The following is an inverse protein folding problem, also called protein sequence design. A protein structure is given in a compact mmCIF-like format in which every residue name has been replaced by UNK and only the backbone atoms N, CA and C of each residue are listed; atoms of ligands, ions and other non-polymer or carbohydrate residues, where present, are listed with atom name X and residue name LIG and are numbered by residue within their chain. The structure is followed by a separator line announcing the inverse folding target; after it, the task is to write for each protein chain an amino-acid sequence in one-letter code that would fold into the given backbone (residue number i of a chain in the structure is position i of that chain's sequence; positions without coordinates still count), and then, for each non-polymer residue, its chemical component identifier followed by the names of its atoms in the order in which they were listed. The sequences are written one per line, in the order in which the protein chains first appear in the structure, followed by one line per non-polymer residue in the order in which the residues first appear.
data_IF_626785585673
#
_entry.id   IF_626785585673
#
_cell.length_a   1.000
_cell.length_b   1.000
_cell.length_c   1.000
_cell.angle_alpha   90.00
_cell.angle_beta   90.00
_cell.angle_gamma   90.00
#
_symmetry.space_group_name_H-M   'P 1'
#
loop_
_entity.id
_entity.type
_entity.pdbx_description
1 polymer ?
#
# COMPACT_ATOMS: atom_id res chain seq x y z
N UNK A 1 23.03 5.97 -3.47
CA UNK A 1 22.27 6.12 -2.35
C UNK A 1 22.62 4.98 -1.71
N UNK A 2 22.43 5.19 0.09
CA UNK A 2 22.22 4.40 1.43
C UNK A 2 20.85 3.86 1.53
N UNK A 3 20.96 2.54 2.19
CA UNK A 3 19.55 1.81 2.16
C UNK A 3 18.50 3.05 2.92
N UNK A 4 19.45 3.39 3.95
CA UNK A 4 18.77 4.48 5.13
C UNK A 4 18.04 5.64 4.53
N UNK A 5 18.46 6.22 2.85
CA UNK A 5 18.63 7.14 2.47
C UNK A 5 17.25 6.86 1.44
N UNK A 6 17.29 5.48 1.17
CA UNK A 6 15.89 5.42 0.12
C UNK A 6 14.57 5.51 1.14
N UNK A 7 14.55 4.26 2.23
CA UNK A 7 14.00 4.57 3.11
C UNK A 7 13.22 5.71 3.11
N UNK A 8 14.19 6.62 4.25
CA UNK A 8 13.28 7.46 4.45
C UNK A 8 12.69 8.51 3.41
N UNK A 9 13.41 8.58 1.80
CA UNK A 9 13.09 8.98 0.54
C UNK A 9 11.53 8.71 0.96
N UNK A 10 11.43 7.35 0.86
CA UNK A 10 10.20 6.53 0.22
C UNK A 10 8.89 6.90 1.31
N UNK A 11 8.97 6.95 2.69
CA UNK A 11 8.66 7.48 4.03
C UNK A 11 7.64 9.07 3.63
N UNK A 12 8.81 10.02 2.95
CA UNK A 12 8.53 11.36 2.71
C UNK A 12 7.82 11.46 1.61
N UNK A 13 7.59 10.43 0.92
CA UNK A 13 7.03 10.71 -0.66
C UNK A 13 5.53 9.91 -0.03
N UNK A 14 5.49 9.09 0.87
CA UNK A 14 4.39 8.87 1.17
C UNK A 14 3.64 9.56 1.81
N UNK A 15 3.94 10.39 2.66
CA UNK A 15 3.20 11.10 3.83
C UNK A 15 3.03 12.48 2.60
N UNK A 16 4.25 12.96 1.30
CA UNK A 16 3.65 14.31 0.43
C UNK A 16 2.49 13.72 0.00
N UNK A 17 1.79 12.23 -0.44
CA UNK A 17 0.70 12.05 -0.87
C UNK A 17 -0.38 10.90 0.25
N UNK A 18 -0.18 11.50 1.09
CA UNK A 18 -1.10 10.87 2.39
C UNK A 18 -2.32 11.34 1.69
N UNK A 19 -3.56 10.54 2.03
CA UNK A 19 -5.11 11.11 1.76
C UNK A 19 -5.42 11.89 2.87
N UNK A 20 -4.39 11.59 4.23
CA UNK A 20 -4.63 12.53 5.14
C UNK A 20 -4.44 13.72 5.52
N UNK A 21 -4.56 14.70 6.62
CA UNK A 21 -3.90 15.89 6.49
C UNK A 21 -2.87 16.13 7.39
N UNK A 22 -1.85 16.61 7.12
CA UNK A 22 -0.45 16.50 8.21
C UNK A 22 -0.70 16.44 9.41
N UNK A 23 -1.54 17.35 10.12
CA UNK A 23 -1.96 17.59 11.23
C UNK A 23 -2.36 16.69 11.76
N UNK A 24 -3.07 15.54 11.02
CA UNK A 24 -3.54 13.90 11.35
C UNK A 24 -2.35 13.01 11.80
N UNK A 25 -1.65 13.45 11.00
CA UNK A 25 -0.51 12.17 10.37
C UNK A 25 0.61 12.85 12.01
N UNK A 26 0.49 14.34 12.04
CA UNK A 26 1.70 14.76 13.14
C UNK A 26 0.71 14.32 14.31
N UNK A 27 -0.24 14.57 14.52
CA UNK A 27 -1.22 13.58 15.28
C UNK A 27 -1.00 12.13 16.06
N UNK A 28 -0.64 11.40 14.93
CA UNK A 28 -0.29 10.18 15.24
C UNK A 28 0.81 9.81 15.58
N UNK A 29 1.74 10.65 14.95
CA UNK A 29 3.41 10.68 15.45
C UNK A 29 3.68 11.23 16.93
N UNK A 30 3.07 12.53 16.86
CA UNK A 30 2.79 12.60 18.35
C UNK A 30 2.87 11.37 19.95
N UNK A 31 1.40 10.77 19.36
CA UNK A 31 0.87 9.72 20.22
C UNK A 31 1.93 9.10 20.52
N UNK A 32 3.06 8.69 19.23
CA UNK A 32 3.70 7.71 19.43
C UNK A 32 4.42 7.93 20.14
N UNK A 33 4.93 9.32 20.42
CA UNK A 33 6.14 9.74 21.22
C UNK A 33 5.50 9.78 22.98
N UNK A 34 4.15 9.92 22.60
CA UNK A 34 3.60 10.04 24.32
C UNK A 34 3.68 8.69 24.63
N UNK A 35 3.19 7.85 23.69
CA UNK A 35 2.97 6.20 24.22
C UNK A 35 4.29 5.79 24.57
N UNK A 36 5.48 6.15 23.72
CA UNK A 36 7.13 5.47 23.96
C UNK A 36 7.36 5.97 25.53
N UNK A 37 7.35 7.66 25.63
CA UNK A 37 7.69 8.38 27.43
C UNK A 37 7.10 7.09 28.64
N UNK A 38 5.31 7.05 27.97
CA UNK A 38 5.24 5.94 29.19
C UNK A 38 5.19 4.38 29.33
N UNK A 39 5.82 4.19 28.41
CA UNK A 39 6.30 2.65 28.47
C UNK A 39 7.78 2.70 29.19
N UNK A 40 7.05 1.52 30.19
CA UNK A 40 8.34 1.27 31.37
C UNK A 40 9.50 0.89 30.65
N UNK A 41 10.62 1.24 31.41
CA UNK A 41 12.01 0.84 30.87
C UNK A 41 12.72 -0.36 30.30
N UNK A 42 11.12 -1.52 31.13
CA UNK A 42 11.81 -3.09 30.77
C UNK A 42 10.90 -3.28 29.19
N UNK A 43 10.14 -2.37 28.82
CA UNK A 43 9.43 -3.01 27.49
C UNK A 43 9.30 -1.66 26.44
N UNK A 44 10.07 -1.24 26.94
CA UNK A 44 10.99 -0.18 25.86
C UNK A 44 11.71 -0.75 24.42
N UNK A 45 12.26 -2.29 24.87
CA UNK A 45 13.07 -2.88 23.62
C UNK A 45 12.28 -3.42 23.11
N UNK A 46 10.98 -3.69 23.39
CA UNK A 46 9.58 -4.24 22.68
C UNK A 46 8.65 -3.12 21.70
N UNK A 47 9.28 -1.54 21.95
CA UNK A 47 8.44 -0.26 21.44
C UNK A 47 9.33 -0.69 20.05
N UNK A 48 8.25 -0.36 19.26
CA UNK A 48 8.83 -0.32 17.99
C UNK A 48 9.05 1.64 17.29
N UNK A 49 10.54 1.74 17.34
CA UNK A 49 11.37 3.18 17.64
C UNK A 49 10.98 3.47 15.90
N UNK A 50 10.93 3.07 15.40
CA UNK A 50 10.83 3.40 13.79
C UNK A 50 9.28 4.21 13.76
N UNK A 51 8.14 3.87 14.70
CA UNK A 51 7.08 4.77 15.18
C UNK A 51 6.86 6.31 15.18
N UNK A 52 8.20 6.59 15.49
CA UNK A 52 8.31 8.03 16.38
C UNK A 52 8.85 9.06 14.97
N UNK A 53 8.97 8.42 13.91
CA UNK A 53 9.36 8.84 12.22
C UNK A 53 8.92 8.49 11.74
N UNK A 54 8.12 7.21 11.48
CA UNK A 54 7.75 6.84 10.37
C UNK A 54 6.09 6.48 10.62
N UNK A 55 5.08 7.30 10.57
CA UNK A 55 3.57 6.54 10.81
C UNK A 55 3.24 5.87 10.28
N UNK A 56 3.83 4.89 8.63
CA UNK A 56 3.50 3.85 8.39
C UNK A 56 4.19 2.49 8.80
N UNK A 57 3.07 1.90 9.64
CA UNK A 57 3.68 0.83 10.08
C UNK A 57 4.29 -0.74 9.52
N UNK A 58 3.86 -0.55 8.39
CA UNK A 58 3.76 -1.56 7.16
C UNK A 58 5.11 -1.91 6.38
N UNK A 59 5.74 -0.66 6.58
CA UNK A 59 6.90 0.15 5.75
C UNK A 59 8.24 -0.13 6.03
N UNK A 60 9.18 -0.83 6.48
CA UNK A 60 10.22 -1.21 7.20
C UNK A 60 11.56 -1.56 6.22
N UNK A 61 12.66 -1.17 7.04
CA UNK A 61 13.97 -2.07 6.78
C UNK A 61 13.82 -2.90 7.58
N UNK A 62 13.77 -4.32 6.68
CA UNK A 62 13.32 -5.78 7.59
C UNK A 62 14.82 -6.44 8.34
N UNK A 63 16.12 -6.15 7.06
CA UNK A 63 16.88 -6.63 7.11
C UNK A 63 18.27 -6.01 6.43
N UNK A 64 19.86 -5.96 6.79
CA UNK A 64 20.76 -5.68 6.45
C UNK A 64 20.91 -4.19 7.02
N UNK A 65 22.39 -3.85 7.03
CA UNK A 65 22.96 -2.53 7.13
C UNK A 65 22.55 -1.46 6.46
N UNK A 66 21.66 -0.09 7.40
CA UNK A 66 21.32 0.72 7.20
C UNK A 66 21.97 1.78 5.93
N UNK A 67 23.34 1.75 6.24
CA UNK A 67 24.93 2.15 5.39
C UNK A 67 25.34 1.94 4.39
N UNK A 68 24.61 0.58 3.80
CA UNK A 68 24.94 0.37 2.59
C UNK A 68 24.63 0.71 1.77
N UNK A 69 25.23 1.69 0.70
CA UNK A 69 25.42 2.03 -0.70
C UNK A 69 24.82 0.76 -1.41
N UNK A 70 23.76 1.25 -2.12
CA UNK A 70 22.91 0.90 -3.20
C UNK A 70 23.04 0.96 -4.37
N UNK A 71 23.47 0.46 -5.33
CA UNK A 71 23.72 0.84 -6.89
C UNK A 71 22.56 -0.02 -7.65
N UNK A 72 22.20 -1.54 -7.62
CA UNK A 72 20.80 -2.08 -8.01
C UNK A 72 20.21 -2.38 -7.29
N UNK A 73 18.81 -2.50 -7.04
CA UNK A 73 17.71 -3.45 -6.26
C UNK A 73 16.88 -4.28 -7.83
N UNK A 74 16.76 -5.54 -6.79
CA UNK A 74 15.59 -6.11 -7.50
C UNK A 74 14.54 -5.92 -6.74
N UNK A 75 13.21 -5.45 -6.93
CA UNK A 75 12.48 -5.14 -6.91
C UNK A 75 10.93 -5.93 -7.44
N UNK A 76 9.59 -6.12 -6.26
CA UNK A 76 8.60 -7.22 -6.89
C UNK A 76 7.22 -6.35 -5.57
N UNK A 77 6.67 -6.96 -6.05
CA UNK A 77 5.32 -7.08 -4.99
C UNK A 77 4.89 -7.96 -4.26
N UNK A 78 5.17 -9.06 -4.62
CA UNK A 78 5.41 -9.82 -3.67
C UNK A 78 6.91 -10.59 -3.80
N UNK A 79 7.01 -10.72 -2.53
CA UNK A 79 9.12 -11.24 -2.30
C UNK A 79 8.92 -12.37 -1.00
N UNK A 80 8.57 -13.20 -1.25
CA UNK A 80 8.99 -14.34 -0.37
C UNK A 80 10.48 -14.95 -0.61
N UNK A 81 10.35 -16.06 0.13
CA UNK A 81 11.69 -17.11 -0.27
C UNK A 81 11.82 -16.98 -1.72
N UNK A 82 11.43 -17.55 -2.58
CA UNK A 82 11.17 -18.36 -4.08
C UNK A 82 12.28 -16.91 -4.70
N UNK A 83 11.68 -15.58 -4.80
CA UNK A 83 12.48 -14.48 -4.74
C UNK A 83 13.70 -13.91 -4.15
N UNK A 84 13.81 -14.18 -2.98
CA UNK A 84 15.02 -14.19 -1.85
C UNK A 84 16.41 -15.22 -3.17
N UNK A 85 15.44 -16.07 -2.86
CA UNK A 85 16.57 -17.52 -3.73
C UNK A 85 16.90 -16.89 -5.32
N UNK A 86 16.04 -16.53 -5.84
CA UNK A 86 16.31 -16.13 -7.35
C UNK A 86 17.11 -14.85 -6.99
N UNK A 87 17.25 -13.85 -6.44
CA UNK A 87 18.04 -13.04 -6.10
C UNK A 87 19.25 -13.12 -5.94
N UNK A 88 19.52 -14.58 -4.69
CA UNK A 88 20.76 -15.01 -4.90
C UNK A 88 21.59 -15.57 -6.10
N UNK A 89 20.32 -16.30 -7.25
CA UNK A 89 21.14 -16.75 -8.01
C UNK A 89 21.70 -16.30 -9.30
N UNK A 90 20.61 -14.90 -9.10
CA UNK A 90 21.17 -14.07 -10.43
C UNK A 90 22.75 -13.37 -9.59
N UNK A 91 22.98 -13.71 -8.28
CA UNK A 91 24.31 -12.78 -7.48
C UNK A 91 25.63 -14.26 -8.31
N UNK A 92 25.00 -15.02 -8.06
CA UNK A 92 26.07 -16.04 -8.34
C UNK A 92 26.17 -16.23 -9.97
N UNK A 93 25.33 -15.57 -10.40
CA UNK A 93 25.94 -15.34 -12.22
C UNK A 93 26.18 -13.98 -12.54
N UNK A 94 26.40 -13.65 -11.10
CA UNK A 94 27.24 -11.68 -11.82
C UNK A 94 26.36 -10.83 -12.29
N UNK A 95 25.48 -11.08 -11.40
CA UNK A 95 24.46 -10.07 -11.52
C UNK A 95 24.48 -9.23 -10.00
N UNK A 96 24.53 -7.97 -10.19
CA UNK A 96 24.58 -7.10 -8.87
C UNK A 96 22.97 -6.95 -8.27
N UNK A 97 23.22 -7.31 -7.00
CA UNK A 97 21.82 -6.99 -6.45
C UNK A 97 22.23 -6.83 -5.27
N UNK A 98 22.03 -5.18 -4.69
CA UNK A 98 22.63 -4.77 -3.23
C UNK A 98 21.47 -4.55 -2.18
N UNK A 99 19.81 -4.60 -2.69
CA UNK A 99 19.02 -4.74 -1.77
C UNK A 99 18.06 -5.00 -2.83
N UNK A 100 17.09 -6.27 -1.75
CA UNK A 100 15.80 -6.13 -2.00
C UNK A 100 14.52 -5.49 -1.71
N UNK A 101 13.79 -4.73 -2.89
CA UNK A 101 12.53 -4.04 -2.29
C UNK A 101 11.47 -4.86 -2.23
N UNK A 102 10.31 -5.40 -1.67
CA UNK A 102 9.06 -5.74 -1.72
C UNK A 102 8.03 -4.32 -1.28
N UNK A 103 6.75 -4.30 -2.44
CA UNK A 103 5.84 -3.78 -1.61
C UNK A 103 5.03 -4.47 -0.95
N UNK A 104 4.63 -5.50 -0.72
CA UNK A 104 3.70 -6.33 0.43
C UNK A 104 4.49 -6.37 1.60
N UNK A 105 3.93 -5.90 2.61
CA UNK A 105 4.67 -6.37 3.94
C UNK A 105 5.14 -7.69 4.52
N UNK A 106 6.59 -7.77 5.03
CA UNK A 106 7.05 -8.95 5.65
C UNK A 106 7.77 -8.82 6.89
N UNK A 107 7.81 -10.01 7.30
CA UNK A 107 8.15 -9.46 9.08
C UNK A 107 7.84 -8.90 9.74
N UNK A 108 8.52 -7.82 10.25
CA UNK A 108 8.03 -7.10 11.11
C UNK A 108 6.64 -6.09 10.78
N UNK A 109 6.68 -5.33 9.60
CA UNK A 109 6.20 -4.74 8.87
C UNK A 109 4.67 -5.70 8.57
N UNK A 110 4.87 -6.66 8.70
CA UNK A 110 3.67 -7.48 8.46
C UNK A 110 2.75 -7.93 9.40
N UNK A 111 3.90 -7.91 10.42
CA UNK A 111 2.76 -8.36 12.15
C UNK A 111 2.84 -6.97 12.20
N UNK A 112 2.53 -5.89 11.73
CA UNK A 112 2.73 -4.12 12.52
C UNK A 112 1.01 -3.43 11.18
N UNK A 113 0.74 -4.39 10.13
CA UNK A 113 -0.27 -4.05 9.03
C UNK A 113 -1.86 -3.56 9.64
N UNK A 114 -1.83 -4.48 10.73
CA UNK A 114 -3.06 -3.71 11.05
C UNK A 114 -3.00 -2.46 11.80
N UNK A 115 -1.49 -1.93 12.38
CA UNK A 115 -1.82 -0.50 12.75
C UNK A 115 -1.71 0.57 11.98
N UNK A 116 -1.52 0.52 10.88
CA UNK A 116 -2.06 1.56 9.64
C UNK A 116 -3.28 1.76 8.99
N UNK A 117 -3.99 0.45 9.06
CA UNK A 117 -5.13 0.81 8.97
C UNK A 117 -6.17 1.52 10.07
N UNK A 118 -5.64 1.96 11.23
CA UNK A 118 -6.22 3.56 12.49
C UNK A 118 -6.35 4.44 11.05
N UNK A 119 -5.81 4.72 9.86
CA UNK A 119 -5.70 5.53 8.68
C UNK A 119 -6.66 5.53 8.45
N UNK A 120 -7.76 4.37 7.57
CA UNK A 120 -8.89 4.39 7.47
C UNK A 120 -10.11 5.44 8.02
N UNK A 121 -9.67 5.11 9.11
CA UNK A 121 -11.04 6.01 10.01
C UNK A 121 -11.12 7.56 9.73
N UNK A 122 -9.66 8.04 9.82
CA UNK A 122 -9.73 9.72 8.76
C UNK A 122 -10.16 9.86 7.56
N UNK A 123 -9.91 8.71 7.15
CA UNK A 123 -10.18 8.99 5.19
C UNK A 123 -11.61 8.42 4.95
N UNK A 124 -11.92 7.81 5.88
CA UNK A 124 -13.80 7.84 5.97
C UNK A 124 -14.41 8.93 6.84
N UNK A 125 -13.72 9.72 7.38
CA UNK A 125 -14.00 10.98 8.26
C UNK A 125 -13.76 12.31 7.00
N UNK A 126 -13.12 11.93 6.05
CA UNK A 126 -12.98 12.95 5.00
C UNK A 126 -13.89 12.45 4.11
N UNK A 127 -14.89 11.47 3.94
CA UNK A 127 -15.37 10.70 2.73
C UNK A 127 -16.94 11.41 3.15
N UNK A 128 -16.79 12.31 4.35
CA UNK A 128 -18.20 12.26 5.57
C UNK A 128 -18.63 11.48 6.04
N UNK A 129 -18.47 10.30 6.90
CA UNK A 129 -19.10 9.56 7.33
C UNK A 129 -18.24 10.00 8.94
N UNK A 130 -19.23 10.10 10.35
CA UNK A 130 -18.92 11.02 11.37
C UNK A 130 -17.52 9.76 11.99
N UNK A 131 -16.21 10.53 12.48
CA UNK A 131 -14.85 10.55 13.10
C UNK A 131 -15.30 9.04 14.21
N UNK A 132 -16.46 8.92 14.76
CA UNK A 132 -16.92 8.30 15.84
C UNK A 132 -17.35 7.15 15.88
N UNK A 133 -18.01 7.27 14.34
CA UNK A 133 -18.56 5.70 13.64
C UNK A 133 -17.85 5.12 13.18
N UNK A 134 -16.72 5.83 11.88
CA UNK A 134 -15.41 5.31 11.77
C UNK A 134 -14.16 4.61 12.33
N UNK A 135 -13.99 5.55 13.59
CA UNK A 135 -13.62 4.55 14.95
C UNK A 135 -13.94 3.19 15.09
N UNK A 136 -15.37 3.36 15.69
CA UNK A 136 -16.19 1.90 16.02
C UNK A 136 -16.34 0.67 14.58
N UNK A 137 -16.43 1.15 13.99
CA UNK A 137 -16.14 0.25 12.70
C UNK A 137 -15.27 -0.10 12.47
N UNK A 138 -13.78 0.31 12.34
CA UNK A 138 -12.33 0.15 12.06
C UNK A 138 -11.98 -0.44 13.31
N UNK A 139 -12.29 -0.29 14.39
CA UNK A 139 -11.46 -1.01 15.52
C UNK A 139 -12.13 -2.27 15.98
N UNK A 140 -13.17 -2.78 15.53
CA UNK A 140 -13.46 -4.50 15.24
C UNK A 140 -13.16 -4.72 14.24
N UNK A 141 -12.30 -4.41 12.76
CA UNK A 141 -11.74 -4.60 11.48
C UNK A 141 -10.16 -4.90 11.78
N UNK A 142 -9.69 -4.14 12.64
CA UNK A 142 -8.28 -3.89 12.89
C UNK A 142 -8.01 -5.38 14.05
N UNK A 143 -8.72 -5.53 14.49
CA UNK A 143 -8.73 -6.16 15.58
C UNK A 143 -9.25 -7.95 14.90
N UNK A 144 -9.78 -7.91 13.88
CA UNK A 144 -9.77 -9.10 13.49
C UNK A 144 -8.44 -9.61 11.94
N UNK A 145 -8.24 -8.30 11.90
CA UNK A 145 -6.73 -8.53 10.84
C UNK A 145 -5.93 -9.04 11.62
N UNK A 146 -5.57 -8.20 12.79
CA UNK A 146 -4.72 -8.39 13.99
C UNK A 146 -4.78 -10.26 14.33
N UNK A 147 -5.60 -10.57 15.01
CA UNK A 147 -5.84 -11.80 14.35
C UNK A 147 -5.44 -12.81 13.54
N UNK A 148 -5.87 -12.48 12.40
CA UNK A 148 -5.17 -13.26 11.21
C UNK A 148 -4.04 -12.97 10.88
N UNK A 149 -3.37 -12.34 11.61
CA UNK A 149 -1.87 -11.95 10.93
C UNK A 149 -1.15 -13.31 12.23
N UNK A 150 -1.82 -13.19 13.41
CA UNK A 150 -1.08 -13.43 14.28
C UNK A 150 -0.52 -14.98 14.47
N UNK A 151 -1.08 -16.10 13.89
CA UNK A 151 -0.70 -18.05 13.44
C UNK A 151 0.32 -17.56 11.89
N UNK A 152 0.71 -16.41 11.43
CA UNK A 152 1.86 -16.57 10.18
C UNK A 152 2.94 -16.46 10.78
N UNK A 153 4.12 -17.59 10.31
CA UNK A 153 5.55 -17.28 9.79
C UNK A 153 6.11 -15.95 9.37
N UNK A 154 5.43 -14.83 9.96
CA UNK A 154 6.40 -13.75 9.87
C UNK A 154 7.57 -13.20 9.29
N UNK A 155 8.82 -14.33 9.88
CA UNK A 155 9.63 -13.83 9.71
C UNK A 155 10.60 -14.83 8.59
N UNK A 156 10.06 -15.68 7.90
CA UNK A 156 10.52 -16.70 7.17
C UNK A 156 11.30 -16.33 5.22
N UNK A 157 10.60 -15.07 5.51
CA UNK A 157 11.48 -14.12 3.88
C UNK A 157 12.79 -13.46 4.60
N UNK A 158 12.62 -12.72 6.27
CA UNK A 158 13.46 -12.40 6.65
C UNK A 158 14.65 -12.95 6.88
N UNK A 159 14.22 -14.00 7.45
CA UNK A 159 15.83 -15.20 7.91
C UNK A 159 16.34 -15.57 6.34
N UNK A 160 15.75 -16.07 5.39
CA UNK A 160 16.47 -16.18 4.57
C UNK A 160 17.24 -15.00 3.83
N UNK A 161 16.47 -14.03 3.42
CA UNK A 161 17.49 -12.70 3.23
C UNK A 161 18.66 -12.84 3.87
N UNK A 162 18.29 -12.89 5.52
CA UNK A 162 19.47 -12.98 6.53
C UNK A 162 20.43 -13.72 6.51
N UNK A 163 20.36 -15.07 5.96
CA UNK A 163 21.18 -15.97 5.61
C UNK A 163 21.98 -15.97 4.59
N UNK A 164 21.35 -15.80 3.21
CA UNK A 164 22.00 -15.19 1.98
C UNK A 164 22.68 -13.63 2.45
N UNK A 165 23.08 -12.84 3.29
CA UNK A 165 23.58 -11.90 3.37
C UNK A 165 22.80 -11.26 2.11
N UNK A 166 21.64 -10.93 1.99
CA UNK A 166 20.95 -10.20 0.77
C UNK A 166 20.37 -8.89 1.85
N UNK A 167 20.65 -7.59 1.79
CA UNK A 167 19.75 -6.46 2.50
C UNK A 167 17.85 -6.50 2.33
N UNK A 168 17.34 -6.86 2.91
CA UNK A 168 15.15 -6.71 2.75
C UNK A 168 14.93 -5.41 3.27
N UNK A 169 13.81 -4.95 2.10
CA UNK A 169 12.98 -3.95 2.72
C UNK A 169 11.38 -3.91 1.70
N UNK A 170 10.46 -3.14 2.81
CA UNK A 170 9.43 -3.28 2.15
C UNK A 170 8.68 -1.71 2.19
N UNK A 171 8.31 -1.78 1.13
CA UNK A 171 7.15 -0.46 0.91
C UNK A 171 6.00 -0.44 0.43
N UNK A 172 5.08 -0.14 1.99
CA UNK A 172 3.69 -0.70 1.10
C UNK A 172 2.88 0.62 1.27
N UNK A 173 2.24 1.12 2.33
CA UNK A 173 1.69 2.51 2.25
C UNK A 173 2.12 3.67 1.79
N UNK A 174 3.14 4.12 1.68
CA UNK A 174 3.87 5.22 0.84
C UNK A 174 3.61 4.58 -0.32
N UNK A 175 3.51 3.69 -0.99
CA UNK A 175 3.41 3.49 -2.41
C UNK A 175 2.00 3.07 -2.92
N UNK A 176 1.30 2.92 -2.07
CA UNK A 176 -0.44 2.97 -1.98
C UNK A 176 -0.81 4.08 -1.87
N UNK A 177 -0.63 4.94 -1.30
CA UNK A 177 -0.18 6.75 -1.24
C UNK A 177 -0.43 7.12 -2.37
N UNK A 178 0.99 6.71 -3.25
CA UNK A 178 1.21 7.26 -4.63
C UNK A 178 0.27 7.08 -5.26
N UNK A 179 -0.81 5.78 -5.49
CA UNK A 179 -1.41 5.39 -6.24
C UNK A 179 -2.74 6.61 -6.34
N UNK A 180 -2.91 6.26 -4.92
CA UNK A 180 -4.28 6.60 -4.11
C UNK A 180 -4.45 8.13 -4.72
N UNK A 181 -3.41 9.00 -4.76
CA UNK A 181 -3.41 10.59 -4.92
C UNK A 181 -2.93 10.76 -6.73
N UNK A 182 -2.68 9.74 -7.11
CA UNK A 182 -2.67 9.82 -8.81
C UNK A 182 -4.17 9.22 -9.41
N UNK A 183 -4.39 8.75 -9.14
CA UNK A 183 -5.85 8.59 -9.47
C UNK A 183 -6.86 9.34 -9.18
N UNK A 184 -7.06 9.71 -7.88
CA UNK A 184 -7.90 10.72 -7.40
C UNK A 184 -7.87 11.93 -8.40
N UNK A 185 -6.56 12.58 -8.43
CA UNK A 185 -6.10 13.82 -9.14
C UNK A 185 -6.91 13.30 -10.68
N UNK A 186 -6.23 12.20 -11.35
CA UNK A 186 -6.72 12.00 -12.75
C UNK A 186 -8.15 11.84 -13.01
N UNK A 187 -8.82 11.46 -11.35
CA UNK A 187 -10.86 11.66 -11.82
C UNK A 187 -11.09 12.37 -11.38
N UNK A 188 -10.43 14.04 -10.69
CA UNK A 188 -10.85 15.03 -10.53
C UNK A 188 -10.86 16.03 -11.80
N UNK A 189 -9.56 15.35 -12.31
CA UNK A 189 -9.00 16.31 -13.46
C UNK A 189 -10.21 15.94 -14.81
N UNK A 190 -10.54 14.80 -15.84
CA UNK A 190 -11.11 13.59 -16.19
C UNK A 190 -12.89 13.86 -15.90
N UNK A 191 -13.07 13.99 -14.38
CA UNK A 191 -14.84 13.86 -14.22
C UNK A 191 -15.36 12.90 -14.99
N UNK A 192 -15.35 11.73 -15.24
CA UNK A 192 -15.48 10.80 -15.79
C UNK A 192 -17.15 10.67 -15.09
N UNK A 193 -18.52 10.62 -16.37
CA UNK A 193 -19.67 10.80 -16.00
C UNK A 193 -20.29 9.54 -15.81
N UNK A 194 -19.08 8.33 -16.44
CA UNK A 194 -19.60 6.98 -16.50
C UNK A 194 -19.07 5.61 -15.88
N UNK A 195 -19.09 4.78 -15.52
CA UNK A 195 -18.73 3.50 -15.05
C UNK A 195 -17.81 3.30 -16.21
N UNK A 196 -17.94 2.99 -17.19
CA UNK A 196 -17.58 2.90 -19.02
C UNK A 196 -16.52 3.50 -18.99
N UNK A 197 -16.49 5.05 -18.63
CA UNK A 197 -15.31 5.91 -19.08
C UNK A 197 -14.11 5.91 -17.67
N UNK A 198 -14.65 5.50 -16.73
CA UNK A 198 -13.65 4.93 -15.19
C UNK A 198 -12.59 3.66 -16.49
N UNK A 199 -13.33 3.21 -16.64
CA UNK A 199 -12.42 1.78 -17.40
C UNK A 199 -11.86 1.97 -18.18
N UNK A 200 -11.88 3.03 -19.43
CA UNK A 200 -11.44 3.37 -20.08
C UNK A 200 -10.02 4.46 -20.08
N UNK A 201 -10.27 5.48 -18.95
CA UNK A 201 -9.40 6.03 -18.14
C UNK A 201 -7.85 5.19 -17.70
N UNK A 202 -8.32 4.11 -16.66
CA UNK A 202 -7.66 3.16 -16.71
C UNK A 202 -7.16 2.54 -17.43
N UNK A 203 -7.61 2.01 -18.11
CA UNK A 203 -6.79 1.54 -19.63
C UNK A 203 -6.13 2.16 -20.39
N UNK A 204 -5.61 3.73 -20.01
CA UNK A 204 -4.43 4.38 -20.95
C UNK A 204 -3.92 4.56 -19.73
N UNK A 205 -3.60 4.55 -18.87
CA UNK A 205 -2.69 3.99 -18.21
C UNK A 205 -2.01 2.99 -17.85
N UNK A 206 -0.12 2.98 -18.20
CA UNK A 206 0.67 1.79 -19.05
C UNK A 206 0.41 0.18 -17.81
N UNK A 207 0.48 0.50 -16.83
CA UNK A 207 0.22 -0.83 -15.71
C UNK A 207 -1.12 -1.67 -16.02
N UNK A 208 -1.90 -0.57 -16.24
CA UNK A 208 -3.31 -1.23 -16.31
C UNK A 208 -3.23 -1.94 -17.52
N UNK A 209 -3.01 -1.08 -18.77
CA UNK A 209 -2.72 -1.84 -19.99
C UNK A 209 -2.12 -2.94 -20.38
N UNK A 210 -0.87 -2.88 -19.57
CA UNK A 210 -0.65 -4.21 -19.33
C UNK A 210 -0.69 -5.22 -19.04
N UNK A 211 -1.28 -5.25 -17.80
CA UNK A 211 -2.63 -6.38 -17.03
C UNK A 211 -3.70 -6.52 -17.91
N UNK A 212 -4.35 -5.89 -18.56
CA UNK A 212 -5.57 -5.91 -19.44
C UNK A 212 -5.11 -7.17 -20.36
N UNK A 213 -3.96 -6.66 -20.84
CA UNK A 213 -3.43 -7.82 -21.94
C UNK A 213 -3.29 -9.36 -21.77
N UNK A 214 -3.58 -9.68 -20.35
CA UNK A 214 -2.85 -11.14 -19.50
C UNK A 214 -4.62 -11.13 -19.23
N UNK A 215 -5.38 -10.27 -19.54
CA UNK A 215 -6.79 -10.94 -18.92
C UNK A 215 -6.49 -10.06 -17.31
N UNK A 216 -6.22 -9.13 -16.31
CA UNK A 216 -6.17 -8.97 -15.46
C UNK A 216 -5.83 -7.41 -15.06
N UNK A 217 -6.64 -6.74 -16.03
CA UNK A 217 -6.86 -5.56 -16.20
C UNK A 217 -8.45 -4.94 -15.39
N UNK A 218 -8.54 -3.70 -15.47
CA UNK A 218 -9.86 -3.07 -14.37
C UNK A 218 -11.39 -3.55 -15.32
N UNK A 219 -12.00 -4.05 -14.38
CA UNK A 219 -13.32 -4.74 -14.38
C UNK A 219 -14.16 -3.92 -13.61
N UNK A 220 -15.76 -3.99 -14.03
CA UNK A 220 -17.07 -3.54 -12.90
C UNK A 220 -17.15 -5.37 -12.52
N UNK A 221 -17.41 -4.81 -11.11
CA UNK A 221 -18.07 -5.78 -10.35
C UNK A 221 -18.87 -5.53 -9.96
N UNK A 222 -19.46 -4.19 -9.47
CA UNK A 222 -20.81 -3.81 -9.37
C UNK A 222 -21.30 -2.83 -9.85
N UNK A 223 -22.36 -3.09 -11.03
CA UNK A 223 -23.10 -1.79 -11.64
C UNK A 223 -22.91 -2.13 -13.20
N UNK A 224 -22.82 -1.70 -14.17
CA UNK A 224 -22.28 -1.28 -15.75
C UNK A 224 -21.86 -0.45 -16.33
N UNK A 225 -21.32 -0.74 -17.36
CA UNK A 225 -20.80 0.68 -17.95
C UNK A 225 -21.82 2.22 -18.19
N UNK A 226 -22.81 1.57 -18.34
CA UNK A 226 -23.80 2.92 -18.84
C UNK A 226 -24.59 3.65 -17.52
N UNK A 227 -23.73 3.39 -16.26
CA UNK A 227 -24.21 3.74 -14.53
C UNK A 227 -23.41 4.98 -14.79
N UNK A 228 -23.68 5.98 -14.31
CA UNK A 228 -23.48 7.15 -13.77
C UNK A 228 -22.64 6.93 -12.97
N UNK A 229 -20.52 7.50 -12.71
CA UNK A 229 -20.25 7.19 -11.70
C UNK A 229 -20.02 7.75 -9.87
N UNK A 230 -20.86 9.07 -10.02
CA UNK A 230 -21.57 10.20 -8.85
C UNK A 230 -20.06 10.05 -8.52
N UNK A 231 -19.91 10.33 -6.98
CA UNK A 231 -18.54 10.65 -6.55
C UNK A 231 -18.01 9.31 -6.35
N UNK A 232 -16.79 9.39 -6.61
CA UNK A 232 -15.73 8.76 -6.69
C UNK A 232 -15.01 8.41 -5.69
N UNK A 233 -14.68 7.05 -4.91
CA UNK A 233 -13.97 6.91 -3.86
C UNK A 233 -12.76 6.19 -4.54
N UNK A 234 -11.34 6.17 -4.87
CA UNK A 234 -10.08 5.83 -4.63
C UNK A 234 -9.80 4.96 -3.76
N UNK A 235 -9.70 3.62 -3.38
CA UNK A 235 -9.95 2.59 -2.22
C UNK A 235 -8.37 2.11 -2.16
N UNK A 236 -7.60 2.82 -2.72
CA UNK A 236 -5.90 2.07 -3.01
C UNK A 236 -4.93 2.63 -1.66
N UNK A 237 -5.61 2.86 -0.33
CA UNK A 237 -4.28 2.97 0.81
C UNK A 237 -5.19 2.36 2.05
N UNK A 238 -4.41 2.12 3.21
CA UNK A 238 -5.38 2.09 4.22
C UNK A 238 -4.38 1.05 4.95
N UNK A 239 -3.57 -0.25 4.51
CA UNK A 239 -2.89 -1.36 4.47
C UNK A 239 -3.90 -2.37 3.92
N UNK A 240 -4.91 -3.00 4.16
CA UNK A 240 -6.13 -3.91 3.71
C UNK A 240 -6.93 -3.55 3.45
N UNK A 241 -8.38 -4.51 3.29
CA UNK A 241 -9.77 -4.65 2.84
C UNK A 241 -10.27 -3.63 4.17
N UNK A 242 -11.00 -2.72 4.40
CA UNK A 242 -11.46 -1.80 5.56
C UNK A 242 -12.78 -2.64 6.21
N UNK A 243 -13.82 -2.18 6.74
CA UNK A 243 -14.61 -2.71 7.53
C UNK A 243 -16.45 -3.17 6.25
N UNK A 244 -17.00 -4.40 6.61
CA UNK A 244 -17.47 -4.55 5.08
C UNK A 244 -18.86 -3.28 5.51
N UNK A 245 -19.31 -3.03 6.98
CA UNK A 245 -20.15 -2.44 7.56
C UNK A 245 -20.20 -0.71 7.06
N UNK A 246 -19.00 -0.28 6.30
CA UNK A 246 -18.56 0.69 5.78
C UNK A 246 -19.46 1.05 4.45
N UNK A 247 -19.82 0.42 4.07
CA UNK A 247 -20.44 0.49 2.40
C UNK A 247 -21.78 1.28 2.76
N UNK A 248 -22.66 1.00 4.01
CA UNK A 248 -24.10 1.67 4.09
C UNK A 248 -23.49 2.84 4.14
N UNK A 249 -22.34 3.56 5.14
CA UNK A 249 -22.29 4.81 5.89
C UNK A 249 -21.65 5.52 4.56
N UNK A 250 -20.69 5.23 3.48
CA UNK A 250 -20.47 5.36 2.67
C UNK A 250 -21.65 6.13 1.56
N UNK A 251 -22.51 4.91 1.04
CA UNK A 251 -23.42 5.58 0.23
C UNK A 251 -24.24 6.61 1.24
N UNK A 252 -24.37 6.44 2.30
CA UNK A 252 -25.22 7.96 3.07
C UNK A 252 -24.15 9.24 3.19
N UNK A 253 -23.04 8.91 3.15
CA UNK A 253 -22.10 9.74 2.88
C UNK A 253 -21.35 10.52 1.37
N UNK A 254 -22.77 9.99 0.22
CA UNK A 254 -23.22 9.80 -1.37
C UNK A 254 -21.79 9.40 -1.97
N UNK A 255 -20.99 8.58 -1.54
CA UNK A 255 -20.47 7.74 -2.31
C UNK A 255 -21.04 7.26 -3.46
N UNK A 256 -20.98 6.98 -4.69
CA UNK A 256 -21.37 6.50 -5.64
C UNK A 256 -20.90 5.53 -6.92
N UNK A 257 -19.21 5.11 -6.41
CA UNK A 257 -18.59 4.40 -7.08
C UNK A 257 -17.01 4.35 -5.94
N UNK A 258 -16.79 3.33 -6.13
CA UNK A 258 -15.62 3.00 -5.40
C UNK A 258 -14.65 2.03 -6.52
N UNK A 259 -13.28 2.73 -6.44
CA UNK A 259 -12.09 2.06 -7.26
C UNK A 259 -11.02 1.53 -6.41
N UNK A 260 -10.86 0.36 -6.29
CA UNK A 260 -10.29 -0.30 -5.62
C UNK A 260 -9.34 -1.71 -6.40
N UNK A 261 -8.54 -1.94 -5.31
CA UNK A 261 -7.16 -2.68 -6.16
C UNK A 261 -8.16 -4.60 -6.26
N UNK A 262 -9.06 -4.51 -5.08
CA UNK A 262 -9.41 -6.53 -4.76
C UNK A 262 -10.92 -5.91 -3.98
N UNK A 263 -12.28 -6.78 -3.55
CA UNK A 263 -12.89 -6.65 -3.21
C UNK A 263 -13.39 -8.44 -2.93
N UNK A 264 -13.71 -8.50 -1.60
CA UNK A 264 -13.78 -9.49 -0.97
C UNK A 264 -15.23 -10.15 -0.84
N UNK A 265 -15.93 -10.98 -0.91
CA UNK A 265 -17.29 -11.72 -1.44
C UNK A 265 -18.29 -11.07 -0.91
N UNK A 266 -17.88 -10.44 0.69
CA UNK A 266 -18.94 -10.10 1.79
C UNK A 266 -19.23 -8.56 1.08
N UNK A 267 -17.96 -7.96 1.41
CA UNK A 267 -17.98 -6.65 0.57
C UNK A 267 -18.74 -5.67 -0.46
N UNK A 268 -18.31 -7.04 -1.42
CA UNK A 268 -19.00 -6.90 -2.86
C UNK A 268 -20.85 -6.72 -2.63
N UNK A 269 -21.35 -7.65 -1.67
CA UNK A 269 -22.62 -7.96 -1.50
C UNK A 269 -23.85 -6.63 -0.67
N UNK A 270 -22.30 -5.75 0.28
CA UNK A 270 -22.77 -4.68 1.02
C UNK A 270 -22.42 -3.88 -0.10
N UNK A 271 -21.95 -3.62 -1.14
CA UNK A 271 -21.51 -2.39 -1.94
C UNK A 271 -22.94 -2.74 -2.72
N UNK A 272 -23.60 -4.14 -3.22
CA UNK A 272 -24.87 -3.98 -4.27
C UNK A 272 -25.65 -3.72 -3.62
N UNK A 273 -25.83 -4.03 -2.27
CA UNK A 273 -26.91 -4.30 -1.42
C UNK A 273 -27.28 -2.36 -0.80
N UNK A 274 -25.91 -1.40 -1.33
CA UNK A 274 -26.37 -0.24 -0.35
C UNK A 274 -25.87 0.77 -2.03
N UNK A 275 -25.97 0.28 -3.23
CA UNK A 275 -26.42 0.86 -4.31
C UNK A 275 -25.40 1.18 -4.63
N UNK A 276 -23.72 0.89 -4.49
CA UNK A 276 -22.40 1.74 -4.45
C UNK A 276 -21.87 0.67 -5.91
N UNK A 277 -21.67 1.25 -6.79
CA UNK A 277 -20.86 0.80 -7.81
C UNK A 277 -19.52 0.44 -6.96
N UNK A 278 -18.53 -0.56 -7.89
CA UNK A 278 -17.50 -1.36 -7.69
C UNK A 278 -16.74 -1.47 -9.05
N UNK A 279 -15.40 -0.89 -9.13
CA UNK A 279 -14.66 -1.13 -10.31
C UNK A 279 -13.29 -1.47 -9.34
N UNK A 280 -12.70 -2.81 -9.87
CA UNK A 280 -10.83 -3.77 -9.63
C UNK A 280 -10.55 -3.19 -10.39
N UNK A 281 -9.40 -2.04 -10.16
CA UNK A 281 -8.61 -1.78 -11.34
C UNK A 281 -7.47 -2.70 -12.06
N UNK A 282 -7.36 -3.97 -10.60
CA UNK A 282 -6.23 -4.58 -10.85
C UNK A 282 -5.06 -4.75 -9.89
N UNK A 283 -5.10 -5.46 -9.01
CA UNK A 283 -4.42 -5.76 -7.74
C UNK A 283 -2.57 -5.60 -8.28
N UNK A 284 -1.86 -6.19 -8.85
CA UNK A 284 -0.66 -5.74 -9.54
C UNK A 284 -0.52 -4.57 -10.34
N UNK A 285 -1.44 -4.20 -11.30
CA UNK A 285 -1.18 -2.75 -11.87
C UNK A 285 -1.10 -1.72 -11.20
N UNK A 286 -2.26 -1.57 -10.18
CA UNK A 286 -2.15 -1.02 -8.63
C UNK A 286 -0.94 -0.54 -8.14
N UNK A 287 -0.26 -1.82 -7.51
CA UNK A 287 0.84 -1.80 -7.07
C UNK A 287 2.23 -1.61 -7.60
N UNK A 288 2.18 -1.85 -8.69
CA UNK A 288 2.99 -1.48 -9.74
C UNK A 288 3.11 0.14 -10.13
N UNK A 289 2.18 0.41 -10.22
CA UNK A 289 1.84 2.16 -10.47
C UNK A 289 2.04 2.85 -9.56
N UNK A 290 1.88 2.93 -8.11
CA UNK A 290 2.54 3.52 -6.75
C UNK A 290 3.82 2.71 -6.72
N UNK A 291 4.67 1.74 -7.28
CA UNK A 291 5.83 1.43 -7.16
C UNK A 291 6.41 2.23 -7.86
N UNK A 292 6.22 2.23 -9.20
CA UNK A 292 7.24 2.78 -10.39
C UNK A 292 7.19 4.67 -9.82
N UNK A 293 5.79 5.40 -9.29
CA UNK A 293 6.24 6.42 -9.08
C UNK A 293 7.14 6.66 -8.12
N UNK A 294 7.64 6.11 -7.33
CA UNK A 294 8.73 5.78 -6.51
C UNK A 294 9.82 5.47 -6.66
N UNK A 295 9.89 4.59 -7.90
CA UNK A 295 11.47 4.14 -8.49
C UNK A 295 12.08 4.82 -9.12
N UNK A 296 10.75 5.69 -9.97
CA UNK A 296 11.28 6.84 -11.45
C UNK A 296 12.37 7.91 -10.33
N UNK A 297 12.31 8.56 -9.32
CA UNK A 297 12.61 9.15 -8.68
C UNK A 297 14.44 7.91 -8.09
N UNK A 298 14.60 6.85 -7.67
CA UNK A 298 15.70 6.16 -7.54
C UNK A 298 16.23 5.88 -8.91
N UNK A 299 15.81 6.03 -9.89
CA UNK A 299 16.61 5.27 -11.19
C UNK A 299 17.13 6.60 -12.00
N UNK A 300 16.75 8.41 -11.42
CA UNK A 300 16.79 9.53 -11.65
C UNK A 300 18.24 9.66 -10.54
N UNK A 301 18.36 8.76 -9.67
CA UNK A 301 19.63 8.93 -8.75
C UNK A 301 20.68 8.30 -8.90
N UNK A 302 20.91 7.28 -9.99
CA UNK A 302 21.87 6.73 -10.87
C UNK A 302 21.12 4.91 -10.00
N UNK A 303 20.39 4.48 -9.10
CA UNK A 303 19.87 3.24 -8.44
C UNK A 303 19.41 2.17 -10.00
N UNK A 304 20.19 1.33 -9.92
CA UNK A 304 19.21 0.54 -10.94
C UNK A 304 18.12 -0.14 -10.55
N UNK A 305 17.12 -0.23 -11.40
CA UNK A 305 15.75 -1.30 -11.31
C UNK A 305 15.72 -2.53 -11.69
N UNK A 306 16.52 -3.53 -11.21
CA UNK A 306 15.55 -5.05 -11.63
C UNK A 306 14.16 -5.40 -11.28
N UNK A 307 13.55 -5.49 -12.30
CA UNK A 307 11.57 -5.69 -11.88
C UNK A 307 11.53 -7.12 -11.88
N UNK A 308 10.79 -7.58 -11.07
CA UNK A 308 10.30 -9.29 -10.92
C UNK A 308 8.88 -9.07 -9.91
N UNK A 309 8.65 -10.57 -9.78
CA UNK A 309 7.49 -10.81 -8.81
C UNK A 309 6.06 -10.07 -9.14
N UNK A 310 5.54 -9.88 -10.29
CA UNK A 310 4.30 -9.13 -10.97
C UNK A 310 4.68 -7.35 -10.77
N UNK A 311 5.77 -6.90 -10.66
CA UNK A 311 6.06 -5.90 -11.13
C UNK A 311 6.02 -5.02 -12.92
N UNK A 312 5.28 -4.48 -13.10
CA UNK A 312 5.03 -3.95 -14.41
C UNK A 312 5.76 -3.18 -14.04
N UNK A 313 6.79 -3.00 -14.51
CA UNK A 313 7.70 -1.82 -14.03
C UNK A 313 7.51 -0.22 -16.19
N UNK A 314 7.11 0.59 -15.50
CA UNK A 314 6.94 1.80 -16.55
C UNK A 314 7.79 2.82 -15.96
N UNK A 315 8.91 3.36 -17.08
CA UNK A 315 9.87 4.53 -16.73
C UNK A 315 8.84 5.44 -17.36
N UNK A 316 8.85 6.92 -15.88
CA UNK A 316 8.24 8.15 -16.34
C UNK A 316 8.98 9.17 -16.83
#
# INVERSE_FOLDING_TARGET
MKIREIYQFFVKRGIENDPRSKDEIERELKQAEETYKETKETDKEFFDQERLTNPYSDTRILYGNPELEVKKVLVGIDVEISEILLADRLRERGESVDLIIAHHPEGKALVALHKVMTMQEDILAHLGVPVNIAEGLMGSRISEVERGLMPLNHNRSVDAARLLGIPFMCVHTPADNMVNTFLTKLFEEKNPCTLGEIIKILREIPEYKEAAKIGAGPKIVVGSEKKRAGKIFVDMTGGTGGSEDAYAKLAGAGVGTIVGMHIGEKHRKEAEKNHINVIIAGHMASDSLGMNLLLDSLAEQGVSILPCSGLIRVKR
#
